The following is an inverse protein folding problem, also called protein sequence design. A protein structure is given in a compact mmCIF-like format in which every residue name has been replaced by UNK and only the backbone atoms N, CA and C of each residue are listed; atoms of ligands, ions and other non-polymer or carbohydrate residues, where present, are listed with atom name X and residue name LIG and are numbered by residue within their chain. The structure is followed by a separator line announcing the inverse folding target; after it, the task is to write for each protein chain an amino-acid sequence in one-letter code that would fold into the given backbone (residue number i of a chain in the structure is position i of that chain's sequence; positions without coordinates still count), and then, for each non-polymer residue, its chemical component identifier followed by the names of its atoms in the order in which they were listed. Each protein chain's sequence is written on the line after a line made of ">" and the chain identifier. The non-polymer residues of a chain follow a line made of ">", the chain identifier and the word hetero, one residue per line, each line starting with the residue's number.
data_IF_689314369108
#
_entry.id   IF_689314369108
#
_cell.length_a   1.000
_cell.length_b   1.000
_cell.length_c   1.000
_cell.angle_alpha   90.00
_cell.angle_beta   90.00
_cell.angle_gamma   90.00
#
_symmetry.space_group_name_H-M   'P 1'
#
loop_
_entity.id
_entity.type
_entity.pdbx_description
1 polymer ?
#
# COMPACT_ATOMS: atom_id res chain seq x y z
N UNK A 1 -8.16 -6.54 20.71
CA UNK A 1 -9.10 -5.63 19.70
C UNK A 1 -10.08 -4.79 20.16
N UNK A 2 -10.31 -3.55 20.46
CA UNK A 2 -11.23 -2.83 20.80
C UNK A 2 -12.75 -3.03 20.14
N UNK A 3 -14.24 -2.77 20.64
CA UNK A 3 -15.19 -2.61 19.83
C UNK A 3 -15.71 -1.96 18.49
N UNK A 4 -14.55 -1.90 17.65
CA UNK A 4 -14.76 -0.61 16.71
C UNK A 4 -14.21 -1.28 15.69
N UNK A 5 -14.93 -1.14 14.40
CA UNK A 5 -14.84 -1.77 13.29
C UNK A 5 -15.37 -3.03 12.60
N UNK A 6 -15.09 -3.84 11.62
CA UNK A 6 -15.84 -5.04 10.95
C UNK A 6 -15.32 -6.39 12.04
N UNK A 7 -15.90 -7.32 12.56
CA UNK A 7 -15.26 -8.68 12.85
C UNK A 7 -14.42 -9.56 11.67
N UNK A 8 -13.72 -9.74 12.51
CA UNK A 8 -12.63 -11.05 11.38
C UNK A 8 -11.93 -9.74 10.51
N UNK A 9 -11.98 -8.46 10.37
CA UNK A 9 -11.17 -7.88 9.79
C UNK A 9 -10.04 -7.51 10.25
N UNK A 10 -8.69 -7.75 9.46
CA UNK A 10 -6.94 -7.36 10.25
C UNK A 10 -6.81 -5.80 10.12
N UNK A 11 -7.46 -5.06 9.05
CA UNK A 11 -6.73 -3.92 8.67
C UNK A 11 -7.38 -3.30 7.57
N UNK A 12 -7.41 -2.15 7.18
CA UNK A 12 -7.87 -1.13 6.34
C UNK A 12 -6.72 -0.94 5.10
N UNK A 13 -6.75 -0.94 3.99
CA UNK A 13 -5.41 -1.11 3.34
C UNK A 13 -6.32 0.71 2.34
N UNK A 14 -5.25 1.13 2.30
CA UNK A 14 -5.18 2.47 0.98
C UNK A 14 -3.97 2.92 0.58
N UNK A 15 -4.29 3.19 -0.69
CA UNK A 15 -2.89 3.38 -1.78
C UNK A 15 -2.71 4.98 -1.62
N UNK A 16 -1.50 5.87 -1.47
CA UNK A 16 -1.00 6.80 -1.42
C UNK A 16 -0.07 7.14 -2.08
N UNK A 17 0.65 8.33 -2.84
CA UNK A 17 1.67 8.81 -4.06
C UNK A 17 2.25 9.44 -3.46
N UNK A 18 3.74 9.17 -3.47
CA UNK A 18 4.58 10.44 -3.18
C UNK A 18 5.14 11.15 -4.23
N UNK A 19 4.98 12.15 -3.96
CA UNK A 19 5.63 13.00 -4.94
C UNK A 19 6.96 13.50 -5.52
N UNK A 20 7.51 13.45 -6.79
CA UNK A 20 8.84 13.26 -7.07
C UNK A 20 9.19 14.84 -7.50
N UNK A 21 10.50 15.33 -6.78
CA UNK A 21 10.45 16.75 -7.39
C UNK A 21 10.53 17.02 -8.62
N UNK A 22 11.31 16.06 -9.76
CA UNK A 22 11.65 16.04 -10.84
C UNK A 22 11.54 14.80 -11.72
N UNK A 23 11.26 14.74 -12.80
CA UNK A 23 11.25 13.06 -13.82
C UNK A 23 12.52 12.25 -13.02
N UNK A 24 12.44 11.19 -13.22
CA UNK A 24 13.60 10.00 -12.39
C UNK A 24 14.25 10.26 -14.01
N UNK A 25 15.47 10.16 -14.23
CA UNK A 25 16.35 9.86 -15.35
C UNK A 25 16.51 8.61 -15.78
N UNK A 26 16.07 7.59 -15.07
CA UNK A 26 15.81 6.20 -15.78
C UNK A 26 14.03 5.97 -16.47
N UNK A 27 13.35 5.26 -17.07
CA UNK A 27 12.22 5.32 -17.62
C UNK A 27 11.37 6.39 -16.83
N UNK A 28 11.88 7.49 -16.68
CA UNK A 28 10.94 8.30 -15.89
C UNK A 28 9.77 8.88 -16.56
N UNK A 29 9.33 8.38 -17.91
CA UNK A 29 7.96 7.91 -17.65
C UNK A 29 6.49 7.37 -17.15
N UNK A 30 7.31 6.07 -16.24
CA UNK A 30 6.34 5.43 -16.11
C UNK A 30 6.32 5.81 -14.40
N UNK A 31 6.91 7.24 -14.14
CA UNK A 31 6.59 8.42 -12.63
C UNK A 31 5.18 8.97 -12.68
N UNK A 32 5.02 9.10 -14.01
CA UNK A 32 3.95 9.75 -14.54
C UNK A 32 2.43 9.30 -13.87
N UNK A 33 2.16 10.18 -13.31
CA UNK A 33 1.05 9.70 -12.62
C UNK A 33 -0.51 10.08 -13.50
N UNK A 34 -1.43 9.57 -13.18
CA UNK A 34 -2.98 10.13 -13.74
C UNK A 34 -3.04 11.70 -12.82
N UNK A 35 -2.87 12.10 -11.82
CA UNK A 35 -2.91 13.20 -11.23
C UNK A 35 -1.66 14.51 -11.83
N UNK A 36 -1.14 14.07 -12.70
CA UNK A 36 -0.08 14.72 -13.84
C UNK A 36 1.32 14.88 -12.87
N UNK A 37 1.91 14.97 -11.94
CA UNK A 37 3.05 14.71 -10.96
C UNK A 37 3.88 13.51 -11.89
N UNK A 38 5.36 13.70 -11.27
CA UNK A 38 5.98 12.35 -11.40
C UNK A 38 6.05 11.98 -9.60
N UNK A 39 5.30 10.99 -9.24
CA UNK A 39 5.68 10.04 -8.28
C UNK A 39 5.79 8.48 -7.60
N UNK A 40 5.97 8.16 -6.63
CA UNK A 40 6.08 7.28 -6.22
C UNK A 40 4.89 6.27 -5.65
N UNK A 41 4.42 5.07 -6.04
CA UNK A 41 2.66 4.78 -5.62
C UNK A 41 3.40 4.03 -4.41
N UNK A 42 2.64 3.83 -3.33
CA UNK A 42 3.02 3.34 -1.75
C UNK A 42 0.98 2.83 -1.34
N UNK A 43 1.51 1.34 -0.74
CA UNK A 43 0.31 0.48 -0.67
C UNK A 43 0.55 0.84 1.16
N UNK A 44 -0.66 0.79 2.13
CA UNK A 44 -0.62 0.66 3.31
C UNK A 44 -1.42 0.15 4.19
N UNK A 45 -0.77 -0.38 4.86
CA UNK A 45 -2.22 -1.50 5.80
C UNK A 45 -2.19 -1.16 6.94
N UNK A 46 -3.24 -0.64 7.87
CA UNK A 46 -3.16 -0.02 9.35
C UNK A 46 -4.65 -0.66 9.46
N UNK A 47 -4.69 -1.41 11.48
CA UNK A 47 -5.01 -2.27 11.99
C UNK A 47 -6.50 -0.63 12.79
N UNK A 48 -7.15 -1.46 13.59
CA UNK A 48 -8.26 -0.60 14.11
C UNK A 48 -7.45 0.13 15.45
N UNK A 49 -6.20 -0.35 15.79
CA UNK A 49 -5.44 0.83 17.05
C UNK A 49 -4.83 1.80 15.90
N UNK A 50 -4.72 1.93 14.82
CA UNK A 50 -4.02 2.94 13.99
C UNK A 50 -2.49 2.88 13.78
N UNK A 51 -2.13 1.14 13.83
CA UNK A 51 -0.47 1.08 13.78
C UNK A 51 -0.87 0.64 11.97
N UNK A 52 0.61 0.70 11.51
CA UNK A 52 0.98 0.36 10.20
C UNK A 52 1.68 -1.12 10.41
N UNK A 53 0.82 -1.96 9.79
CA UNK A 53 1.00 -3.33 10.25
C UNK A 53 1.58 -4.16 8.50
N UNK A 54 1.70 -3.42 7.74
CA UNK A 54 1.91 -3.90 6.44
C UNK A 54 2.20 -2.68 5.62
N UNK A 55 3.26 -2.48 5.00
CA UNK A 55 3.33 -1.43 4.12
C UNK A 55 4.12 -1.90 2.55
N UNK A 56 4.39 -1.66 1.27
CA UNK A 56 4.70 -1.65 0.23
C UNK A 56 4.93 -0.30 -0.60
N UNK A 57 6.11 -0.18 -1.04
CA UNK A 57 6.17 1.13 -1.73
C UNK A 57 7.79 0.98 -2.77
N UNK A 58 7.95 2.19 -3.98
CA UNK A 58 8.84 1.89 -4.61
C UNK A 58 8.01 1.62 -6.02
N UNK A 59 7.06 1.57 -5.84
CA UNK A 59 6.76 1.67 -7.21
C UNK A 59 6.20 3.17 -8.03
N UNK A 60 6.21 2.96 -9.61
CA UNK A 60 5.96 4.08 -10.55
C UNK A 60 4.68 4.29 -9.97
N UNK A 61 4.29 6.09 -9.94
CA UNK A 61 3.12 6.66 -9.22
C UNK A 61 2.15 6.50 -10.82
N UNK A 62 2.47 5.79 -11.52
CA UNK A 62 1.54 5.02 -13.07
C UNK A 62 0.94 3.71 -12.62
N UNK A 63 1.39 3.21 -11.86
CA UNK A 63 1.22 1.83 -10.86
C UNK A 63 -0.48 1.79 -10.72
N UNK A 64 -1.09 1.00 -10.51
CA UNK A 64 -2.62 0.72 -10.07
C UNK A 64 -2.32 -0.24 -8.90
N UNK A 65 -3.47 0.11 -7.59
CA UNK A 65 -3.30 0.19 -6.38
C UNK A 65 -3.55 -1.47 -6.59
N UNK A 66 -3.89 -2.01 -7.42
CA UNK A 66 -4.39 -3.61 -7.08
C UNK A 66 -3.28 -4.05 -7.89
N UNK A 67 -2.29 -3.91 -8.60
CA UNK A 67 -1.05 -4.72 -9.17
C UNK A 67 0.11 -4.21 -7.65
N UNK A 68 0.04 -3.18 -6.63
CA UNK A 68 0.72 -3.13 -5.88
C UNK A 68 -0.03 -4.41 -4.81
N UNK A 69 -0.95 -4.35 -4.42
CA UNK A 69 -1.88 -5.10 -3.56
C UNK A 69 -1.01 -6.63 -4.37
N UNK A 70 -1.08 -7.02 -5.26
CA UNK A 70 -0.76 -8.21 -5.60
C UNK A 70 0.81 -8.84 -5.48
N UNK A 71 1.33 -7.50 -5.01
CA UNK A 71 2.55 -8.28 -4.71
C UNK A 71 3.17 -8.04 -3.19
N UNK A 72 2.09 -7.20 -2.51
CA UNK A 72 2.35 -7.27 -1.17
C UNK A 72 2.68 -8.58 -0.36
N UNK A 73 3.33 -8.50 0.65
CA UNK A 73 3.28 -9.77 1.40
C UNK A 73 1.80 -10.35 2.22
N UNK A 74 1.01 -9.39 2.05
CA UNK A 74 -0.79 -9.67 2.72
C UNK A 74 -1.25 -10.23 1.59
N UNK A 75 -0.98 -10.27 0.14
CA UNK A 75 -1.73 -11.42 -0.97
C UNK A 75 -1.18 -12.36 -1.00
N UNK A 76 0.87 -12.57 -0.70
CA UNK A 76 1.05 -13.67 -1.31
C UNK A 76 1.18 -14.32 0.19
N UNK A 77 1.71 -14.03 1.11
CA UNK A 77 1.17 -14.43 2.35
C UNK A 77 0.25 -14.27 3.56
N UNK A 78 -1.19 -14.55 2.74
CA UNK A 78 -1.93 -14.24 3.74
C UNK A 78 -2.70 -14.70 4.92
N UNK A 79 -2.18 -16.14 4.82
CA UNK A 79 -1.64 -16.78 6.06
C UNK A 79 -1.34 -16.54 7.57
N UNK A 80 0.17 -15.76 7.33
CA UNK A 80 0.55 -14.93 8.50
C UNK A 80 -0.21 -13.94 8.96
N UNK A 81 -1.04 -13.07 7.84
CA UNK A 81 -1.99 -12.21 8.46
C UNK A 81 -2.90 -12.29 9.09
N UNK A 82 -3.63 -13.49 8.45
CA UNK A 82 -5.09 -13.96 8.77
C UNK A 82 -4.73 -14.97 10.15
N UNK A 83 -4.05 -15.76 10.69
CA UNK A 83 -3.53 -16.57 11.62
C UNK A 83 -3.24 -15.95 12.96
N UNK A 84 -2.65 -14.73 13.04
CA UNK A 84 -2.31 -13.97 14.16
C UNK A 84 -3.44 -12.63 14.60
N UNK A 85 -4.64 -13.30 14.76
CA UNK A 85 -4.82 -11.79 15.94
C UNK A 85 -3.98 -11.65 17.07
N UNK A 86 -2.91 -11.52 16.65
CA UNK A 86 -1.67 -10.74 17.90
C UNK A 86 -1.06 -10.26 17.26
N UNK A 87 -1.40 -8.77 16.38
CA UNK A 87 -0.72 -7.59 16.09
C UNK A 87 -1.07 -6.76 17.44
#
# INVERSE_FOLDING_TARGET
>A
MKSEGFEGCVGFIDGTTFPLYQKPGFDGEIYFDRKKPYSLNAQIVCDCDKLIICFMSGWPGSCADSSLYKEMGLHVNHEFFLIKGNI
#
